data_IF_254924918725
#
_entry.id   IF_254924918725
#
_cell.length_a   1.000
_cell.length_b   1.000
_cell.length_c   1.000
_cell.angle_alpha   90.00
_cell.angle_beta   90.00
_cell.angle_gamma   90.00
#
_symmetry.space_group_name_H-M   'P 1'
#
loop_
_entity.id
_entity.type
_entity.pdbx_description
1 polymer ?
#
# COMPACT_ATOMS: atom_id res chain seq x y z
N UNK A 1 5.22 28.93 -32.10
CA UNK A 1 5.70 27.57 -32.18
C UNK A 1 7.09 27.05 -31.44
N UNK A 2 6.81 26.92 -30.80
CA UNK A 2 7.30 26.55 -29.33
C UNK A 2 7.07 25.31 -27.98
N UNK A 3 7.18 24.41 -28.98
CA UNK A 3 7.22 22.80 -28.30
C UNK A 3 7.55 22.64 -26.86
N UNK A 4 7.02 22.82 -26.00
CA UNK A 4 7.42 22.28 -24.52
C UNK A 4 8.32 21.41 -24.25
N UNK A 5 9.78 20.92 -24.58
CA UNK A 5 10.04 19.41 -24.17
C UNK A 5 10.02 19.10 -22.62
N UNK A 6 9.11 18.27 -22.32
CA UNK A 6 9.61 18.02 -21.44
C UNK A 6 10.25 17.05 -21.57
N UNK A 7 11.21 17.76 -20.53
CA UNK A 7 12.35 16.24 -20.45
C UNK A 7 12.00 15.08 -19.51
N UNK A 8 11.85 14.58 -19.73
CA UNK A 8 11.75 12.84 -19.38
C UNK A 8 12.89 12.50 -19.08
N UNK A 9 13.40 12.41 -18.01
CA UNK A 9 14.81 11.33 -17.69
C UNK A 9 14.34 10.20 -18.39
N UNK A 10 16.01 9.56 -18.74
CA UNK A 10 15.55 8.48 -20.16
C UNK A 10 15.50 7.12 -19.46
N UNK A 11 14.04 7.03 -19.72
CA UNK A 11 13.76 5.08 -19.28
C UNK A 11 15.33 4.42 -18.88
N UNK A 12 15.46 4.16 -17.30
CA UNK A 12 16.47 2.87 -17.29
C UNK A 12 16.63 1.87 -18.59
N UNK A 13 17.76 0.73 -18.71
CA UNK A 13 18.29 -0.20 -19.52
C UNK A 13 16.91 -1.27 -18.95
N UNK A 14 16.11 -1.67 -20.31
CA UNK A 14 15.71 -2.74 -20.05
C UNK A 14 16.49 -4.21 -19.33
N UNK A 15 15.98 -4.69 -18.78
CA UNK A 15 16.38 -5.79 -17.79
C UNK A 15 17.03 -7.45 -19.02
N UNK A 16 18.02 -7.31 -19.03
CA UNK A 16 18.41 -8.80 -20.02
C UNK A 16 17.78 -10.18 -19.37
N UNK A 17 17.79 -10.95 -20.88
CA UNK A 17 16.54 -12.03 -20.37
C UNK A 17 16.93 -13.01 -19.61
N UNK A 18 16.69 -13.68 -19.18
CA UNK A 18 17.20 -14.76 -18.05
C UNK A 18 17.52 -15.87 -18.25
N UNK A 19 19.27 -16.14 -17.89
CA UNK A 19 20.11 -17.31 -18.23
C UNK A 19 19.15 -18.73 -17.41
N UNK A 20 18.66 -18.44 -16.87
CA UNK A 20 18.01 -19.78 -16.10
C UNK A 20 16.63 -19.77 -15.64
N UNK A 21 15.90 -21.08 -15.27
CA UNK A 21 14.61 -21.02 -15.17
C UNK A 21 14.28 -21.80 -13.31
N UNK A 22 13.31 -21.47 -12.49
CA UNK A 22 13.51 -21.95 -11.62
C UNK A 22 11.50 -22.19 -11.39
N UNK A 23 11.41 -23.45 -10.68
CA UNK A 23 10.06 -23.62 -10.00
C UNK A 23 10.26 -23.60 -8.69
N UNK A 24 9.77 -22.32 -8.42
CA UNK A 24 10.02 -21.71 -6.43
C UNK A 24 11.13 -21.68 -6.33
N UNK A 25 11.51 -21.71 -5.06
CA UNK A 25 12.66 -21.77 -4.16
C UNK A 25 12.51 -22.45 -2.94
N UNK A 26 13.61 -22.75 -2.11
CA UNK A 26 13.43 -23.83 -0.83
C UNK A 26 13.04 -22.56 -0.17
N UNK A 27 12.68 -23.14 0.69
CA UNK A 27 12.20 -21.69 2.01
C UNK A 27 13.56 -21.73 2.94
N UNK A 28 14.42 -20.47 3.41
CA UNK A 28 15.28 -20.65 4.77
C UNK A 28 15.06 -21.34 6.11
N UNK A 29 15.94 -21.94 6.61
CA UNK A 29 15.55 -23.01 7.47
C UNK A 29 15.14 -21.73 8.62
N UNK A 30 15.42 -20.40 9.15
CA UNK A 30 15.10 -19.69 9.70
C UNK A 30 13.58 -19.60 9.93
N UNK A 31 13.21 -19.86 8.52
CA UNK A 31 11.37 -19.05 8.26
C UNK A 31 10.84 -20.10 8.33
N UNK A 32 9.14 -20.50 8.93
CA UNK A 32 8.66 -21.41 9.02
C UNK A 32 7.36 -21.23 7.46
N UNK A 33 7.32 -22.34 6.76
CA UNK A 33 6.20 -22.38 5.59
C UNK A 33 4.93 -22.12 6.32
N UNK A 34 4.45 -21.31 6.26
CA UNK A 34 2.25 -21.68 6.74
C UNK A 34 2.27 -22.85 6.18
N UNK A 35 2.44 -23.40 5.22
CA UNK A 35 1.19 -24.48 4.98
C UNK A 35 2.60 -25.82 5.98
N UNK A 36 3.36 -25.60 6.34
CA UNK A 36 3.67 -26.73 7.71
C UNK A 36 3.02 -27.36 8.66
N UNK A 37 3.08 -27.88 9.44
CA UNK A 37 2.58 -28.45 10.89
C UNK A 37 2.74 -27.33 11.47
N UNK A 38 4.15 -27.36 12.15
CA UNK A 38 4.62 -26.15 12.83
C UNK A 38 3.50 -24.54 12.40
N UNK A 39 3.50 -24.26 11.10
CA UNK A 39 2.63 -22.79 10.81
C UNK A 39 1.49 -22.86 10.73
N UNK A 40 0.57 -24.82 10.60
CA UNK A 40 -0.65 -24.38 10.86
C UNK A 40 -1.04 -24.14 12.32
N UNK A 41 -0.13 -24.78 13.01
CA UNK A 41 -0.23 -24.62 14.72
C UNK A 41 0.08 -23.01 15.00
N UNK A 42 1.09 -22.57 14.08
CA UNK A 42 1.16 -20.85 15.03
C UNK A 42 0.07 -19.73 14.39
N UNK A 43 -0.84 -20.39 13.33
CA UNK A 43 -1.87 -19.62 12.47
C UNK A 43 -3.31 -20.23 13.40
N UNK A 44 -3.72 -20.95 13.49
CA UNK A 44 -4.14 -21.20 14.78
C UNK A 44 -4.24 -20.72 15.69
N UNK A 45 -3.42 -21.26 17.16
CA UNK A 45 -3.17 -20.15 18.22
C UNK A 45 -3.48 -18.80 17.84
N UNK A 46 -2.44 -18.08 16.46
CA UNK A 46 -2.98 -16.81 16.47
C UNK A 46 -4.68 -16.30 15.96
N UNK A 47 -5.58 -17.01 15.25
CA UNK A 47 -6.78 -16.79 15.07
C UNK A 47 -7.37 -17.15 16.53
N UNK A 48 -7.15 -17.92 17.37
CA UNK A 48 -7.85 -18.06 18.63
C UNK A 48 -7.76 -16.97 19.55
N UNK A 49 -6.24 -16.08 19.66
CA UNK A 49 -5.86 -15.21 19.99
C UNK A 49 -6.28 -13.52 19.21
N UNK A 50 -7.50 -13.78 18.67
CA UNK A 50 -7.55 -12.45 17.97
C UNK A 50 -6.11 -12.29 16.80
N UNK A 51 -4.91 -12.09 16.96
CA UNK A 51 -4.02 -12.10 16.30
C UNK A 51 -3.84 -12.36 14.43
N UNK A 52 -5.28 -12.35 14.31
CA UNK A 52 -5.14 -13.38 12.86
C UNK A 52 -6.33 -12.58 12.17
N UNK A 53 -7.01 -11.59 12.48
CA UNK A 53 -8.22 -11.00 11.58
C UNK A 53 -7.94 -10.61 10.34
N UNK A 54 -7.04 -9.67 10.40
CA UNK A 54 -6.86 -9.32 8.84
C UNK A 54 -6.34 -10.45 8.14
N UNK A 55 -6.31 -11.88 8.29
CA UNK A 55 -5.70 -12.89 7.59
C UNK A 55 -7.04 -12.77 6.70
N UNK A 56 -8.14 -12.99 7.26
CA UNK A 56 -9.34 -13.27 6.48
C UNK A 56 -9.43 -12.22 5.30
N UNK A 57 -10.00 -11.32 4.97
CA UNK A 57 -10.14 -9.80 4.38
C UNK A 57 -8.52 -10.08 2.87
N UNK A 58 -7.33 -10.24 3.50
CA UNK A 58 -6.54 -10.27 2.81
C UNK A 58 -6.27 -11.40 1.90
N UNK A 59 -6.59 -12.68 2.41
CA UNK A 59 -6.69 -14.08 1.71
C UNK A 59 -7.76 -13.75 0.43
N UNK A 60 -8.81 -13.36 0.99
CA UNK A 60 -9.66 -13.26 0.10
C UNK A 60 -9.57 -12.68 -1.22
N UNK A 61 -8.39 -11.71 -0.93
CA UNK A 61 -7.68 -10.64 -2.25
C UNK A 61 -6.12 -11.35 -2.59
N UNK A 62 -5.96 -12.39 -1.84
CA UNK A 62 -4.76 -13.01 -2.59
C UNK A 62 -3.98 -13.00 -3.60
N UNK A 63 -3.39 -12.07 -4.34
CA UNK A 63 -3.02 -12.47 -5.87
C UNK A 63 -1.75 -12.71 -5.89
N UNK A 64 -0.83 -13.04 -6.90
CA UNK A 64 0.71 -13.65 -7.38
C UNK A 64 0.99 -12.21 -8.15
N UNK A 65 1.65 -11.30 -7.54
CA UNK A 65 2.60 -10.23 -8.72
C UNK A 65 3.06 -11.45 -9.91
N UNK A 66 2.91 -10.05 -10.99
CA UNK A 66 2.45 -10.49 -12.58
C UNK A 66 4.04 -10.52 -13.29
N UNK A 67 4.55 -9.89 -12.60
CA UNK A 67 5.76 -8.98 -12.61
C UNK A 67 6.88 -9.36 -11.55
N UNK A 68 7.89 -9.49 -11.66
CA UNK A 68 9.26 -9.47 -10.73
C UNK A 68 9.29 -8.33 -10.11
N UNK A 69 9.30 -7.10 -10.79
CA UNK A 69 9.13 -5.61 -10.00
C UNK A 69 7.93 -5.07 -9.27
N UNK A 70 6.70 -5.92 -9.62
CA UNK A 70 5.18 -5.27 -9.26
C UNK A 70 5.09 -5.88 -8.06
N UNK A 71 5.79 -6.70 -7.10
CA UNK A 71 5.89 -6.46 -5.36
C UNK A 71 5.04 -5.45 -5.01
N UNK A 72 5.27 -4.44 -4.88
CA UNK A 72 4.60 -3.03 -3.98
C UNK A 72 3.19 -2.60 -4.77
N UNK A 73 2.90 -2.89 -6.32
CA UNK A 73 1.86 -3.04 -6.94
C UNK A 73 0.68 -3.93 -6.45
N UNK A 74 1.48 -4.77 -6.63
CA UNK A 74 0.54 -6.03 -6.46
C UNK A 74 -0.01 -5.89 -5.02
N UNK A 75 0.68 -5.97 -4.14
CA UNK A 75 0.54 -5.93 -2.68
C UNK A 75 -0.79 -4.79 -2.62
N UNK A 76 -0.36 -2.84 -2.74
CA UNK A 76 -2.06 -2.52 -2.78
C UNK A 76 -2.83 -2.80 -3.72
N UNK A 77 -2.76 -3.43 -4.51
CA UNK A 77 -3.88 -3.78 -5.32
C UNK A 77 -4.97 -4.71 -4.35
N UNK A 78 -4.05 -5.40 -3.42
CA UNK A 78 -4.56 -6.81 -2.33
C UNK A 78 -5.51 -6.23 -1.50
N UNK A 79 -4.46 -4.77 -0.31
CA UNK A 79 -4.90 -4.07 0.15
C UNK A 79 -5.79 -3.24 0.30
N UNK A 80 -6.35 -2.78 -1.23
CA UNK A 80 -7.63 -1.46 -1.90
C UNK A 80 -8.77 -2.41 -2.27
N UNK A 81 -8.36 -3.40 -2.70
CA UNK A 81 -10.09 -4.20 -2.23
C UNK A 81 -10.14 -4.80 -1.11
N UNK A 82 -9.28 -5.31 -0.01
CA UNK A 82 -9.54 -5.94 1.54
C UNK A 82 -9.72 -4.89 1.91
N UNK A 83 -9.51 -3.18 1.56
CA UNK A 83 -10.31 -2.06 2.09
C UNK A 83 -11.97 -1.72 1.76
N UNK A 84 -12.20 -2.55 0.84
CA UNK A 84 -13.68 -2.48 -0.07
C UNK A 84 -13.45 -1.16 -0.90
N UNK A 85 -12.48 -0.48 -1.59
CA UNK A 85 -12.06 0.80 -2.37
C UNK A 85 -12.82 0.66 -3.72
N UNK A 86 -13.79 1.45 -3.82
CA UNK A 86 -14.48 1.37 -5.49
C UNK A 86 -13.36 2.44 -6.24
N UNK A 87 -12.74 1.71 -7.00
CA UNK A 87 -12.14 2.71 -7.58
C UNK A 87 -12.59 3.93 -8.78
N UNK A 88 -14.19 3.90 -8.60
CA UNK A 88 -14.52 4.55 -9.55
C UNK A 88 -14.69 4.65 -10.99
N UNK A 89 -14.25 3.91 -11.39
CA UNK A 89 -13.60 3.32 -13.08
C UNK A 89 -13.81 1.80 -12.96
N UNK A 90 -14.35 1.47 -14.47
CA UNK A 90 -15.03 0.22 -14.54
C UNK A 90 -13.46 -0.51 -15.24
N UNK A 91 -13.15 -1.95 -14.53
CA UNK A 91 -12.24 -2.49 -14.52
C UNK A 91 -12.52 -3.27 -15.91
N UNK A 92 -13.35 -4.34 -16.12
CA UNK A 92 -13.67 -5.49 -16.93
C UNK A 92 -15.74 -5.61 -16.83
N UNK A 93 -16.00 -5.34 -18.09
CA UNK A 93 -17.43 -5.00 -18.17
C UNK A 93 -18.25 -3.92 -17.28
N UNK A 94 -19.62 -4.30 -16.68
CA UNK A 94 -19.75 -3.79 -15.07
C UNK A 94 -18.96 -3.68 -13.99
N UNK A 95 -18.26 -4.29 -13.72
CA UNK A 95 -17.19 -4.38 -12.51
C UNK A 95 -16.56 -3.33 -12.40
N UNK A 96 -16.39 -2.67 -10.73
CA UNK A 96 -15.01 -1.72 -10.43
C UNK A 96 -14.73 -2.81 -9.51
N UNK A 97 -13.19 -2.96 -9.79
CA UNK A 97 -12.02 -3.62 -9.62
C UNK A 97 -10.52 -3.09 -9.57
N UNK A 98 -10.00 -3.37 -8.54
CA UNK A 98 -8.25 -3.28 -8.80
C UNK A 98 -7.88 -5.20 -9.06
N UNK A 99 -8.23 -5.05 -10.10
CA UNK A 99 -8.13 -6.44 -11.23
C UNK A 99 -6.69 -6.99 -11.48
N UNK A 100 -5.69 -6.25 -11.58
CA UNK A 100 -4.34 -6.12 -12.08
C UNK A 100 -4.04 -4.96 -11.66
N UNK A 101 -2.42 -4.90 -11.96
CA UNK A 101 -1.26 -4.00 -11.15
C UNK A 101 -1.16 -2.79 -12.66
N UNK A 102 -1.77 -3.03 -13.98
CA UNK A 102 -1.55 -2.48 -15.37
C UNK A 102 -2.47 -1.35 -14.87
N UNK A 103 -4.07 -2.14 -14.57
CA UNK A 103 -4.83 -0.97 -14.28
C UNK A 103 -5.32 0.11 -12.96
N UNK A 104 -4.00 -0.67 -11.72
CA UNK A 104 -3.55 0.81 -10.74
C UNK A 104 -2.94 1.68 -11.15
N UNK A 105 -1.80 1.15 -11.91
CA UNK A 105 -0.52 2.25 -12.30
C UNK A 105 -1.35 3.21 -13.66
N UNK A 106 -2.57 2.83 -14.33
CA UNK A 106 -3.08 3.65 -15.36
C UNK A 106 -3.93 4.65 -14.69
N UNK A 107 -4.17 4.94 -13.82
CA UNK A 107 -4.77 5.91 -12.64
C UNK A 107 -3.87 6.76 -11.41
N UNK A 108 -2.36 5.90 -12.04
CA UNK A 108 -1.20 6.49 -10.92
C UNK A 108 0.06 7.82 -11.82
N UNK A 109 0.15 8.77 -11.37
CA UNK A 109 1.76 9.13 -12.09
C UNK A 109 2.60 8.20 -12.46
N UNK A 110 2.39 6.99 -11.79
CA UNK A 110 4.26 5.95 -11.95
C UNK A 110 3.85 5.67 -13.61
N UNK A 111 5.25 5.43 -14.25
CA UNK A 111 4.99 5.10 -15.66
C UNK A 111 5.66 3.51 -15.46
N UNK A 112 4.41 3.04 -15.88
CA UNK A 112 4.39 1.45 -16.25
C UNK A 112 5.90 1.08 -16.85
N UNK A 113 6.49 1.31 -17.94
CA UNK A 113 7.68 0.95 -17.91
C UNK A 113 8.48 1.11 -17.33
N UNK A 114 8.66 2.03 -16.77
CA UNK A 114 9.88 2.74 -15.99
C UNK A 114 9.82 1.66 -14.38
N UNK A 115 8.52 1.72 -13.84
CA UNK A 115 8.37 0.00 -12.42
C UNK A 115 8.44 -1.04 -13.07
N UNK A 116 8.15 -1.35 -14.14
CA UNK A 116 8.30 -2.86 -14.42
C UNK A 116 9.95 -2.74 -14.76
N UNK A 117 11.03 -1.96 -14.98
CA UNK A 117 12.57 -1.67 -15.04
C UNK A 117 13.07 -2.00 -13.23
N UNK A 118 12.43 -1.42 -12.66
CA UNK A 118 13.03 -0.82 -11.19
C UNK A 118 12.69 -0.93 -9.81
N UNK A 119 10.87 -1.65 -10.11
CA UNK A 119 10.26 -1.83 -9.21
C UNK A 119 9.61 -0.46 -8.59
N UNK A 120 9.31 -0.19 -7.17
CA UNK A 120 8.89 1.17 -6.83
C UNK A 120 9.73 1.29 -5.43
N UNK A 121 10.02 1.83 -4.91
CA UNK A 121 10.35 2.93 -3.46
C UNK A 121 9.39 2.71 -2.74
N UNK A 122 9.61 2.99 -1.69
CA UNK A 122 8.77 3.46 -0.42
C UNK A 122 8.05 4.73 -0.48
N UNK A 123 8.66 5.61 -0.61
CA UNK A 123 7.93 6.79 -1.30
C UNK A 123 7.11 6.59 -2.14
N UNK A 124 7.75 6.14 -3.28
CA UNK A 124 6.66 6.03 -4.59
C UNK A 124 5.38 4.52 -4.51
N UNK A 125 5.40 4.01 -3.17
CA UNK A 125 4.39 2.75 -3.07
C UNK A 125 3.30 4.02 -2.14
N UNK A 126 3.87 5.12 -1.37
CA UNK A 126 3.02 5.92 -0.40
C UNK A 126 2.67 6.76 -1.63
N UNK A 127 2.86 7.33 -2.91
CA UNK A 127 2.50 8.02 -3.70
C UNK A 127 1.18 7.37 -4.13
N UNK A 128 1.21 5.67 -4.78
CA UNK A 128 0.89 4.82 -5.12
C UNK A 128 -0.83 4.89 -4.80
N UNK A 129 -0.13 4.79 -2.96
CA UNK A 129 -1.34 4.50 -2.21
C UNK A 129 -2.36 5.93 -2.27
N UNK A 130 -1.55 6.94 -2.21
CA UNK A 130 -2.27 7.74 -2.07
C UNK A 130 -3.29 8.33 -3.35
N UNK A 131 -2.68 8.05 -4.38
CA UNK A 131 -3.34 8.16 -5.59
C UNK A 131 -4.96 7.46 -5.78
N UNK A 132 -4.80 6.58 -5.20
CA UNK A 132 -6.29 5.94 -4.66
C UNK A 132 -6.85 6.02 -3.36
N UNK A 133 -6.85 7.06 -2.67
CA UNK A 133 -7.12 7.66 -1.53
C UNK A 133 -6.68 6.75 -0.23
N UNK A 134 -5.71 5.99 -0.23
CA UNK A 134 -5.52 5.14 0.69
C UNK A 134 -4.54 6.24 1.57
N UNK A 135 -5.50 6.37 3.22
CA UNK A 135 -3.98 6.94 4.46
C UNK A 135 -3.18 6.19 4.34
N UNK A 136 -1.88 6.55 4.25
CA UNK A 136 -0.28 5.96 5.10
C UNK A 136 0.11 6.30 5.78
N UNK A 137 0.59 5.89 6.72
CA UNK A 137 1.47 6.18 7.46
C UNK A 137 2.90 5.37 7.65
N UNK A 138 3.94 6.10 7.05
CA UNK A 138 5.20 5.38 6.44
C UNK A 138 6.32 5.78 8.14
N UNK A 139 6.90 4.46 8.17
CA UNK A 139 7.79 4.38 9.04
C UNK A 139 9.33 3.66 8.84
N UNK A 140 10.40 3.93 8.88
CA UNK A 140 11.99 3.36 9.13
C UNK A 140 12.36 2.91 10.54
N UNK A 141 13.48 2.04 10.60
CA UNK A 141 13.74 1.46 11.53
C UNK A 141 14.46 3.11 11.59
N UNK A 142 15.08 3.67 13.21
CA UNK A 142 16.08 4.43 13.26
C UNK A 142 17.05 3.69 12.53
N UNK A 143 17.80 4.13 11.33
CA UNK A 143 19.27 4.10 11.19
C UNK A 143 20.22 5.52 11.36
N UNK A 144 20.92 5.43 12.22
CA UNK A 144 21.96 6.16 12.65
C UNK A 144 22.76 6.39 11.12
N UNK A 145 21.84 7.41 10.60
CA UNK A 145 22.58 8.32 9.01
C UNK A 145 24.09 8.77 9.54
N UNK A 146 25.18 8.04 9.58
CA UNK A 146 26.58 8.62 9.17
C UNK A 146 26.66 9.98 8.53
N UNK A 147 26.68 11.44 8.81
CA UNK A 147 27.05 11.82 8.10
C UNK A 147 27.23 13.63 8.59
N UNK A 148 27.89 13.88 9.72
CA UNK A 148 28.38 15.40 9.83
C UNK A 148 29.19 14.79 11.54
N UNK A 149 30.48 14.56 11.43
CA UNK A 149 31.61 14.99 12.36
C UNK A 149 30.86 15.47 13.18
N UNK A 150 31.83 14.88 15.11
CA UNK A 150 31.90 15.41 16.09
C UNK A 150 30.98 14.72 17.26
N UNK A 151 31.70 13.18 17.65
CA UNK A 151 31.70 12.70 18.95
C UNK A 151 30.34 12.00 19.52
N UNK A 152 30.66 10.89 19.66
CA UNK A 152 29.46 9.48 20.84
C UNK A 152 28.73 8.94 19.85
N UNK A 153 29.59 7.72 19.95
CA UNK A 153 28.79 6.49 19.46
C UNK A 153 28.29 6.02 20.61
N UNK A 154 27.00 5.79 20.24
CA UNK A 154 26.09 4.86 20.95
C UNK A 154 24.80 5.30 21.35
N UNK A 155 24.04 5.04 20.13
CA UNK A 155 22.24 4.97 20.46
C UNK A 155 22.34 3.83 21.50
N UNK A 156 21.23 4.04 22.47
CA UNK A 156 21.40 3.24 23.46
C UNK A 156 20.68 1.85 23.48
N UNK A 157 21.03 0.75 23.44
CA UNK A 157 20.33 -0.43 23.60
C UNK A 157 18.34 -0.35 24.03
N UNK A 158 17.86 1.05 24.11
CA UNK A 158 16.78 0.99 24.99
C UNK A 158 16.12 1.63 23.50
N UNK A 159 16.78 2.68 23.12
CA UNK A 159 16.25 2.96 21.65
C UNK A 159 15.99 2.44 20.91
N UNK A 160 17.20 1.31 20.12
CA UNK A 160 16.55 0.61 19.16
C UNK A 160 15.41 -0.75 19.98
N UNK A 161 15.37 -1.15 21.30
CA UNK A 161 14.43 -1.74 21.96
C UNK A 161 12.73 -1.04 21.68
N UNK A 162 12.73 0.75 22.14
CA UNK A 162 11.87 1.15 21.99
C UNK A 162 11.21 0.89 20.25
N UNK A 163 11.85 1.46 19.30
CA UNK A 163 11.45 1.04 17.67
C UNK A 163 10.87 -0.45 17.59
N UNK A 164 11.49 -1.55 17.99
CA UNK A 164 11.06 -3.07 17.72
C UNK A 164 9.80 -3.29 18.46
N UNK A 165 9.73 -2.80 19.75
CA UNK A 165 8.41 -2.41 20.52
C UNK A 165 7.44 -1.92 19.82
N UNK A 166 7.73 -0.49 18.90
CA UNK A 166 6.67 -0.14 18.58
C UNK A 166 6.28 -0.53 17.11
N UNK A 167 7.17 -0.95 16.36
CA UNK A 167 6.79 -1.86 15.29
C UNK A 167 6.11 -3.27 15.62
N UNK A 168 6.28 -4.07 17.10
CA UNK A 168 5.32 -4.90 17.69
C UNK A 168 3.90 -4.37 17.86
N UNK A 169 3.87 -3.18 18.29
CA UNK A 169 2.48 -2.91 18.68
C UNK A 169 1.55 -2.40 17.54
N UNK A 170 2.17 -1.64 16.17
CA UNK A 170 1.93 -1.47 15.23
C UNK A 170 1.30 -2.23 14.42
N UNK A 171 1.91 -3.70 14.63
CA UNK A 171 1.37 -5.14 13.66
C UNK A 171 0.38 -5.68 14.76
N UNK A 172 0.84 -5.47 16.22
CA UNK A 172 -0.32 -6.11 16.84
C UNK A 172 -2.17 -5.59 16.20
N UNK A 173 -1.74 -4.23 16.60
CA UNK A 173 -3.07 -3.21 16.02
C UNK A 173 -3.58 -3.99 14.84
N UNK A 174 -2.91 -3.62 13.97
CA UNK A 174 -2.99 -3.89 12.44
C UNK A 174 -3.99 -5.40 12.29
N UNK A 175 -2.91 -6.26 12.65
CA UNK A 175 -3.67 -7.82 12.64
C UNK A 175 -4.93 -7.84 13.68
N UNK A 176 -5.24 -7.47 14.11
CA UNK A 176 -6.37 -7.28 15.26
C UNK A 176 -7.74 -7.00 14.99
N UNK A 177 -7.28 -5.84 14.23
CA UNK A 177 -8.38 -4.52 13.51
C UNK A 177 -8.54 -4.37 12.25
N UNK A 178 -8.45 -5.22 11.27
CA UNK A 178 -9.03 -4.72 9.55
C UNK A 178 -10.22 -3.82 9.63
N UNK A 179 -10.54 -3.09 8.91
CA UNK A 179 -11.29 -2.10 8.74
C UNK A 179 -12.33 -3.34 7.98
N UNK A 180 -13.51 -2.59 8.72
CA UNK A 180 -15.20 -3.27 8.36
C UNK A 180 -15.23 -3.20 7.40
N UNK A 181 -15.79 -4.24 5.99
CA UNK A 181 -16.61 -3.72 5.51
C UNK A 181 -17.68 -2.81 5.37
N UNK A 182 -17.96 -1.64 5.07
CA UNK A 182 -19.16 -0.96 5.42
C UNK A 182 -20.84 -1.59 5.25
N UNK A 183 -20.83 -3.04 5.10
CA UNK A 183 -22.23 -3.70 4.56
C UNK A 183 -22.16 -4.29 5.91
N UNK A 184 -21.78 -4.20 6.72
CA UNK A 184 -22.39 -5.07 8.55
C UNK A 184 -23.57 -4.26 8.66
N UNK A 185 -24.74 -4.52 8.02
CA UNK A 185 -25.95 -4.22 8.57
C UNK A 185 -26.33 -3.60 10.11
N UNK A 186 -25.57 -3.69 11.13
CA UNK A 186 -25.80 -3.59 11.94
C UNK A 186 -25.15 -2.62 13.04
N UNK A 187 -23.84 -1.66 12.33
CA UNK A 187 -22.98 -0.61 12.93
C UNK A 187 -23.26 0.51 12.52
N UNK A 188 -24.51 0.94 11.97
CA UNK A 188 -24.87 2.53 12.01
C UNK A 188 -25.82 2.21 13.00
N UNK A 189 -25.81 2.14 14.59
CA UNK A 189 -26.94 2.29 15.22
C UNK A 189 -26.13 3.73 15.87
N UNK A 190 -26.93 4.70 15.60
CA UNK A 190 -26.73 5.79 15.97
C UNK A 190 -26.18 6.57 17.12
N UNK A 191 -24.84 6.62 16.84
CA UNK A 191 -24.24 7.53 17.88
C UNK A 191 -23.42 8.62 17.37
N UNK A 192 -23.97 9.99 17.72
CA UNK A 192 -23.22 11.37 17.27
C UNK A 192 -21.96 11.09 17.68
N UNK A 193 -20.61 10.06 17.76
CA UNK A 193 -19.70 10.13 17.92
C UNK A 193 -18.92 10.05 16.27
N UNK A 194 -18.28 10.76 16.21
CA UNK A 194 -17.39 10.91 15.00
C UNK A 194 -15.93 9.68 15.28
N UNK A 195 -16.51 8.84 14.95
CA UNK A 195 -15.72 7.33 15.15
C UNK A 195 -14.97 7.05 14.22
N UNK A 196 -13.37 7.63 14.28
CA UNK A 196 -12.68 7.26 13.58
C UNK A 196 -12.65 5.42 13.14
N UNK A 197 -12.38 5.04 11.77
CA UNK A 197 -12.60 3.86 11.24
C UNK A 197 -11.12 3.40 11.71
N UNK A 198 -11.00 2.92 12.76
CA UNK A 198 -9.61 3.08 13.15
C UNK A 198 -8.86 1.37 12.61
N UNK A 199 -9.61 0.78 11.85
CA UNK A 199 -8.55 -0.35 11.19
C UNK A 199 -8.18 0.12 10.34
N UNK A 200 -6.92 -1.13 9.63
CA UNK A 200 -6.56 -0.86 8.93
C UNK A 200 -5.48 -1.80 8.35
N UNK A 201 -4.37 -2.29 7.60
CA UNK A 201 -3.63 -3.10 7.38
C UNK A 201 -2.12 -2.70 7.55
N UNK A 202 -0.67 -3.65 7.74
CA UNK A 202 0.06 -3.39 7.78
C UNK A 202 0.41 -4.49 6.50
N UNK A 203 1.95 -3.29 5.79
CA UNK A 203 2.34 -3.64 4.81
C UNK A 203 4.25 -3.18 5.17
N UNK A 204 4.63 -3.88 4.64
CA UNK A 204 6.67 -4.42 5.21
C UNK A 204 7.16 -4.00 3.39
N UNK A 205 8.26 -3.63 3.74
CA UNK A 205 9.26 -3.08 2.51
C UNK A 205 10.49 -3.67 3.43
N UNK A 206 11.33 -5.13 3.06
CA UNK A 206 12.49 -5.40 3.15
C UNK A 206 13.11 -6.04 2.45
N UNK A 207 14.48 -6.19 2.86
CA UNK A 207 15.54 -6.66 2.29
C UNK A 207 15.32 -8.35 2.34
N UNK A 208 15.81 -9.36 1.65
CA UNK A 208 15.01 -10.46 1.20
C UNK A 208 16.02 -11.51 1.48
N UNK A 209 17.43 -10.34 1.30
CA UNK A 209 18.87 -11.37 1.34
C UNK A 209 19.49 -11.08 2.93
N UNK A 210 18.17 -10.09 3.66
CA UNK A 210 18.94 -10.48 5.46
C UNK A 210 18.07 -11.36 5.86
N UNK A 211 17.03 -12.17 5.28
CA UNK A 211 16.10 -13.05 6.09
C UNK A 211 16.80 -14.26 4.78
N UNK A 212 17.73 -14.70 4.33
CA UNK A 212 18.06 -15.37 3.66
C UNK A 212 17.78 -15.94 2.57
N UNK A 213 17.20 -15.20 1.91
CA UNK A 213 15.90 -15.81 0.69
C UNK A 213 16.43 -14.95 -0.62
N UNK A 214 16.60 -15.28 -1.71
CA UNK A 214 17.35 -14.93 -2.48
C UNK A 214 16.21 -13.74 -3.35
N UNK A 215 17.09 -12.56 -4.25
CA UNK A 215 16.67 -11.28 -4.11
C UNK A 215 16.96 -10.40 -3.37
N UNK A 216 16.38 -8.91 -3.93
CA UNK A 216 16.20 -7.71 -3.14
C UNK A 216 15.60 -7.33 -2.77
N UNK A 217 15.02 -6.09 -2.58
CA UNK A 217 13.90 -5.13 -1.51
C UNK A 217 12.77 -6.31 -2.52
N UNK A 218 11.75 -6.26 -1.48
CA UNK A 218 10.36 -6.60 -1.88
C UNK A 218 9.39 -6.13 -0.95
N UNK A 219 7.81 -5.91 -0.95
CA UNK A 219 6.52 -5.71 -0.62
C UNK A 219 5.66 -6.95 -0.26
N UNK A 220 5.27 -6.88 1.06
CA UNK A 220 3.82 -7.69 1.20
C UNK A 220 3.22 -7.32 2.72
N UNK A 221 2.17 -7.94 2.73
CA UNK A 221 1.24 -7.32 3.92
C UNK A 221 1.58 -8.89 4.86
N UNK A 222 1.39 -8.28 6.04
CA UNK A 222 1.36 -8.95 7.37
C UNK A 222 -0.30 -9.65 7.64
N UNK A 223 -0.69 -10.90 7.53
CA UNK A 223 -1.58 -11.17 7.67
C UNK A 223 -1.67 -11.58 9.65
N UNK A 224 -0.82 -11.97 10.52
CA UNK A 224 -0.73 -12.56 11.65
C UNK A 224 -0.23 -11.93 12.11
N UNK A 225 0.26 -12.37 13.54
CA UNK A 225 1.02 -12.26 14.57
C UNK A 225 0.69 -13.46 15.50
N UNK A 226 1.77 -14.12 15.95
CA UNK A 226 2.09 -15.36 16.79
C UNK A 226 2.88 -14.60 18.19
N UNK A 227 1.90 -14.18 19.26
CA UNK A 227 2.38 -14.21 20.48
C UNK A 227 3.49 -14.74 21.02
N UNK A 228 3.70 -16.20 21.30
CA UNK A 228 4.74 -16.50 21.89
C UNK A 228 5.70 -17.02 21.25
N UNK A 229 5.48 -16.59 20.08
CA UNK A 229 6.75 -17.16 19.34
C UNK A 229 7.02 -16.00 18.92
N UNK A 230 6.67 -14.55 19.22
CA UNK A 230 7.26 -13.24 18.71
C UNK A 230 7.05 -13.47 17.49
N UNK A 231 6.33 -14.18 16.36
CA UNK A 231 6.50 -14.57 14.79
C UNK A 231 5.23 -13.66 14.07
N UNK A 232 5.61 -12.98 12.98
CA UNK A 232 4.48 -13.17 12.24
C UNK A 232 4.26 -13.52 10.59
N UNK A 233 3.35 -13.45 9.99
CA UNK A 233 2.73 -14.21 8.39
C UNK A 233 2.96 -13.16 7.99
N UNK A 234 3.45 -13.73 7.19
CA UNK A 234 4.00 -12.53 5.48
C UNK A 234 2.91 -13.35 4.79
N UNK A 235 2.23 -12.76 3.83
CA UNK A 235 1.85 -13.13 2.19
C UNK A 235 2.38 -12.95 1.42
N UNK A 236 3.74 -13.59 1.08
CA UNK A 236 4.97 -13.21 0.06
C UNK A 236 3.93 -13.17 -1.50
N UNK A 237 3.14 -12.09 -2.16
CA UNK A 237 2.43 -11.89 -3.36
C UNK A 237 3.75 -12.43 -4.59
N UNK A 238 5.28 -12.91 -4.09
CA UNK A 238 5.86 -13.59 -5.04
C UNK A 238 5.73 -14.82 -5.15
N UNK A 239 4.34 -15.78 -5.17
CA UNK A 239 3.77 -16.69 -4.86
C UNK A 239 4.55 -18.04 -5.74
N UNK A 240 5.06 -17.13 -7.00
CA UNK A 240 5.72 -17.72 -7.96
C UNK A 240 7.41 -18.37 -7.55
N UNK A 241 7.77 -17.50 -6.15
CA UNK A 241 9.08 -17.89 -5.46
C UNK A 241 8.86 -18.48 -4.40
N UNK A 242 7.89 -18.21 -3.43
CA UNK A 242 8.22 -18.45 -2.06
C UNK A 242 7.09 -18.19 -1.59
N UNK A 243 6.20 -20.09 -0.93
CA UNK A 243 4.84 -19.48 -0.22
C UNK A 243 4.41 -18.50 0.87
N UNK A 244 3.34 -18.39 1.49
CA UNK A 244 3.15 -17.53 2.81
C UNK A 244 3.97 -18.30 3.98
N UNK A 245 4.98 -17.49 5.03
CA UNK A 245 5.90 -18.14 5.31
C UNK A 245 5.51 -17.36 6.94
N UNK A 246 6.08 -17.82 8.28
CA UNK A 246 6.46 -17.54 9.64
C UNK A 246 7.64 -16.91 9.65
N UNK A 247 7.62 -16.00 10.47
CA UNK A 247 9.02 -15.26 10.18
C UNK A 247 9.60 -14.15 11.65
N UNK A 248 10.36 -14.31 12.58
CA UNK A 248 10.69 -13.75 13.71
C UNK A 248 10.47 -12.70 13.57
N UNK A 249 9.68 -11.75 14.24
CA UNK A 249 9.29 -10.03 14.51
C UNK A 249 10.89 -9.44 14.40
N UNK A 250 11.64 -9.70 15.30
CA UNK A 250 12.92 -9.18 15.24
C UNK A 250 13.81 -9.74 14.16
N UNK A 251 13.92 -10.78 13.27
CA UNK A 251 14.51 -11.06 12.02
C UNK A 251 13.45 -10.14 10.98
N UNK A 252 12.14 -10.18 10.72
CA UNK A 252 12.24 -9.20 10.19
C UNK A 252 11.96 -7.99 10.11
N UNK A 253 12.39 -7.14 11.65
CA UNK A 253 13.02 -5.79 11.58
C UNK A 253 13.95 -5.28 11.25
N UNK A 254 14.86 -6.33 11.28
CA UNK A 254 16.25 -6.21 11.23
C UNK A 254 16.32 -6.12 9.46
N UNK A 255 15.68 -7.37 8.80
CA UNK A 255 15.73 -7.00 7.36
C UNK A 255 14.98 -5.90 6.88
N UNK A 256 14.74 -4.60 7.12
CA UNK A 256 13.95 -3.72 6.99
C UNK A 256 14.99 -2.50 7.17
N UNK A 257 16.65 -2.77 7.95
CA UNK A 257 17.72 -2.07 7.66
C UNK A 257 18.74 -1.56 7.04
N UNK A 258 18.88 -2.40 6.01
CA UNK A 258 19.35 -2.34 4.93
C UNK A 258 19.05 -1.64 3.92
N UNK A 259 20.08 -0.53 3.59
CA UNK A 259 19.53 1.27 2.67
C UNK A 259 19.13 0.29 1.08
N UNK A 260 17.94 1.01 0.63
CA UNK A 260 17.53 0.44 -0.47
C UNK A 260 18.57 1.85 -1.79
N UNK A 261 18.99 1.18 -2.51
CA UNK A 261 20.42 1.47 -3.25
C UNK A 261 19.34 2.99 -4.01
N UNK A 262 18.26 2.68 -4.75
CA UNK A 262 17.56 3.65 -5.24
C UNK A 262 17.11 5.11 -4.49
N UNK A 263 17.36 5.21 -3.26
CA UNK A 263 16.87 5.98 -2.45
C UNK A 263 17.89 6.62 -1.22
N UNK A 264 19.15 5.37 -0.96
CA UNK A 264 20.17 5.44 -0.04
C UNK A 264 19.06 5.77 1.70
N UNK A 265 18.29 5.25 1.70
CA UNK A 265 17.34 5.25 3.05
C UNK A 265 17.18 4.12 3.20
N UNK A 266 16.69 3.43 4.63
CA UNK A 266 16.69 1.90 5.38
C UNK A 266 15.06 1.75 4.70
N UNK A 267 14.94 0.42 4.33
CA UNK A 267 12.91 0.42 4.51
C UNK A 267 12.41 0.32 5.72
N UNK A 268 11.24 -0.48 5.43
CA UNK A 268 10.58 0.21 6.61
C UNK A 268 9.42 -0.76 6.80
N UNK A 269 7.99 0.03 7.15
CA UNK A 269 6.70 -0.56 6.95
C UNK A 269 5.61 0.53 6.92
N UNK A 270 4.15 0.08 6.46
CA UNK A 270 3.35 0.90 6.41
C UNK A 270 1.71 0.65 7.42
N UNK A 271 1.21 1.90 7.98
CA UNK A 271 -0.07 1.57 7.85
C UNK A 271 -0.99 2.17 7.63
N UNK A 272 -1.53 1.24 6.51
CA UNK A 272 -2.96 1.32 5.47
C UNK A 272 -4.17 1.46 6.02
N UNK A 273 -4.78 2.65 6.39
CA UNK A 273 -6.07 3.14 6.52
C UNK A 273 -7.28 3.51 5.46
N UNK A 274 -8.32 2.93 5.09
CA UNK A 274 -9.17 3.56 4.17
C UNK A 274 -9.43 5.07 4.22
N UNK A 275 -10.12 5.37 3.22
CA UNK A 275 -10.29 6.86 2.87
C UNK A 275 -11.06 7.47 3.93
N UNK A 276 -11.40 8.61 4.84
CA UNK A 276 -12.21 9.49 5.65
C UNK A 276 -13.34 9.44 4.88
N UNK A 277 -14.42 9.13 5.64
CA UNK A 277 -15.72 8.91 5.53
C UNK A 277 -16.32 9.93 5.53
N UNK A 278 -16.72 10.77 4.84
CA UNK A 278 -17.48 11.49 4.51
C UNK A 278 -18.79 11.62 5.27
N UNK A 279 -19.01 11.83 6.22
CA UNK A 279 -20.42 11.50 7.47
C UNK A 279 -21.44 12.59 7.08
N UNK A 280 -21.01 14.12 6.89
CA UNK A 280 -21.91 14.92 6.67
C UNK A 280 -22.70 14.36 4.98
N UNK A 281 -21.84 14.35 3.97
CA UNK A 281 -22.69 14.26 2.39
C UNK A 281 -23.76 12.62 2.25
N UNK A 282 -23.00 11.91 3.52
CA UNK A 282 -23.97 10.72 3.61
C UNK A 282 -25.18 10.83 4.24
N UNK A 283 -25.52 12.17 5.27
CA UNK A 283 -26.79 12.30 6.14
C UNK A 283 -27.58 13.24 5.47
N UNK A 284 -26.66 13.71 4.88
CA UNK A 284 -27.52 14.85 3.84
C UNK A 284 -28.23 14.21 2.72
N UNK A 285 -27.85 13.19 2.14
CA UNK A 285 -28.69 12.66 1.61
C UNK A 285 -29.94 11.40 2.02
N UNK A 286 -29.61 11.16 2.98
CA UNK A 286 -30.81 10.72 4.15
C UNK A 286 -31.54 11.74 4.04
N UNK A 287 -30.96 12.62 4.43
CA UNK A 287 -32.49 13.70 5.31
C UNK A 287 -33.11 14.73 4.11
N UNK A 288 -32.37 14.78 2.90
CA UNK A 288 -32.62 15.71 2.17
C UNK A 288 -33.87 14.95 0.90
N UNK A 289 -34.34 13.64 1.21
CA UNK A 289 -34.86 13.01 0.90
C UNK A 289 -36.61 13.10 1.25
N UNK A 290 -36.41 13.82 1.96
CA UNK A 290 -37.74 14.57 2.25
C UNK A 290 -38.73 14.16 1.75
N UNK A 291 -39.92 12.95 1.56
CA UNK A 291 -41.01 12.97 1.23
C UNK A 291 -41.70 11.54 1.12
N UNK A 292 -42.48 10.48 2.41
CA UNK A 292 -42.75 9.78 1.97
C UNK A 292 -42.87 8.43 3.18
N UNK A 293 -43.40 8.19 3.83
CA UNK A 293 -42.83 6.78 4.75
C UNK A 293 -42.80 6.03 3.93
N UNK A 294 -41.43 5.22 4.60
CA UNK A 294 -41.88 3.65 5.01
C UNK A 294 -40.32 2.91 5.71
N UNK A 295 -40.21 2.96 7.22
CA UNK A 295 -39.12 2.17 8.19
C UNK A 295 -39.07 1.10 7.57
N UNK A 296 -38.34 0.69 6.33
CA UNK A 296 -38.03 -0.71 6.16
C UNK A 296 -36.59 -0.41 6.42
N UNK A 297 -35.77 -1.85 6.51
CA UNK A 297 -34.04 -1.40 6.78
C UNK A 297 -33.55 -1.01 5.67
N UNK A 298 -33.43 0.19 5.75
CA UNK A 298 -32.27 0.62 4.60
C UNK A 298 -31.34 -0.17 3.66
N UNK A 299 -32.14 -0.54 2.72
CA UNK A 299 -31.19 -1.60 1.72
C UNK A 299 -30.15 -0.52 0.87
N UNK A 300 -29.00 -0.92 1.82
CA UNK A 300 -27.77 -0.05 1.12
C UNK A 300 -27.83 -0.75 -0.27
N UNK A 301 -27.87 -0.35 -1.17
CA UNK A 301 -27.97 -0.55 -2.81
C UNK A 301 -26.34 -0.89 -3.10
N UNK A 302 -26.30 -1.91 -3.78
CA UNK A 302 -24.69 -2.46 -3.72
C UNK A 302 -23.95 -1.35 -4.44
N UNK A 303 -23.95 -0.49 -4.56
CA UNK A 303 -23.33 0.75 -4.93
C UNK A 303 -23.35 0.95 -6.30
N UNK A 304 -24.91 0.57 -6.99
CA UNK A 304 -25.29 0.32 -8.16
C UNK A 304 -25.08 1.56 -8.78
N UNK A 305 -24.32 1.69 -9.84
CA UNK A 305 -24.05 2.73 -10.52
C UNK A 305 -24.86 2.92 -11.99
N UNK A 306 -25.68 3.72 -13.00
CA UNK A 306 -25.57 3.80 -14.55
C UNK A 306 -24.11 3.33 -14.85
N UNK A 307 -24.20 2.85 -16.07
CA UNK A 307 -22.80 2.38 -16.64
C UNK A 307 -22.28 3.36 -17.58
N UNK A 308 -23.19 4.61 -18.02
CA UNK A 308 -22.83 5.50 -18.63
C UNK A 308 -22.21 6.84 -17.44
N UNK A 309 -22.38 6.22 -16.28
CA UNK A 309 -22.30 7.20 -15.63
C UNK A 309 -20.23 7.38 -14.71
N UNK A 310 -20.07 5.50 -15.09
CA UNK A 310 -18.47 5.26 -14.62
C UNK A 310 -18.04 5.08 -15.91
N UNK A 311 -16.97 5.49 -16.08
CA UNK A 311 -15.91 5.63 -17.40
C UNK A 311 -15.09 4.23 -17.39
N UNK A 312 -14.77 4.04 -18.29
CA UNK A 312 -13.83 2.34 -18.97
C UNK A 312 -12.54 3.22 -18.28
N UNK A 313 -11.26 2.03 -18.13
CA UNK A 313 -10.45 2.24 -18.09
C UNK A 313 -9.70 2.37 -19.49
N UNK A 314 -8.73 3.71 -18.98
CA UNK A 314 -8.44 4.06 -20.46
C UNK A 314 -9.62 4.97 -21.42
N UNK A 315 -10.35 5.19 -20.59
CA UNK A 315 -11.39 6.23 -21.93
C UNK A 315 -11.23 7.43 -21.34
N UNK A 316 -10.53 8.54 -21.55
CA UNK A 316 -10.43 9.76 -21.41
C UNK A 316 -9.13 10.78 -20.66
N UNK A 317 -8.93 11.70 -21.06
CA UNK A 317 -7.65 12.41 -20.78
C UNK A 317 -7.88 12.98 -19.13
N UNK A 318 -8.95 12.64 -18.18
CA UNK A 318 -9.17 13.39 -17.12
C UNK A 318 -8.84 11.97 -16.22
N UNK A 319 -8.32 11.95 -15.40
CA UNK A 319 -7.50 11.15 -14.72
C UNK A 319 -9.34 11.85 -13.20
N UNK A 320 -9.82 11.13 -12.78
CA UNK A 320 -10.75 11.20 -11.78
C UNK A 320 -10.29 11.63 -10.04
N UNK A 321 -9.16 12.02 -10.07
CA UNK A 321 -8.44 12.45 -9.31
C UNK A 321 -8.18 13.54 -8.97
N UNK A 322 -8.82 14.65 -10.21
CA UNK A 322 -8.15 16.07 -10.80
C UNK A 322 -8.29 16.95 -9.54
N UNK A 323 -8.94 17.13 -8.49
CA UNK A 323 -8.70 18.53 -7.53
C UNK A 323 -8.06 17.75 -6.64
N UNK A 324 -8.12 16.61 -6.06
CA UNK A 324 -6.50 15.83 -4.69
C UNK A 324 -5.56 15.58 -6.05
N UNK A 325 -5.15 15.72 -6.26
CA UNK A 325 -3.85 15.19 -7.38
C UNK A 325 -3.29 16.79 -7.04
N UNK A 326 -3.87 17.43 -7.28
CA UNK A 326 -2.89 19.29 -7.50
C UNK A 326 -3.51 19.74 -6.25
N UNK A 327 -3.58 19.33 -4.76
CA UNK A 327 -3.39 19.49 -3.44
C UNK A 327 -2.72 18.92 -3.05
N UNK A 328 -2.01 17.70 -2.97
CA UNK A 328 -1.44 16.36 -2.43
C UNK A 328 0.18 15.89 -3.21
N UNK A 329 0.36 16.67 -4.66
CA UNK A 329 1.36 15.40 -5.08
C UNK A 329 2.29 16.71 -5.43
N UNK A 330 2.94 16.64 -4.66
CA UNK A 330 4.37 17.22 -4.65
C UNK A 330 5.24 17.00 -6.16
N UNK A 331 4.99 16.33 -6.94
CA UNK A 331 5.59 16.02 -8.29
C UNK A 331 5.06 16.98 -9.03
N UNK A 332 3.83 17.29 -9.23
CA UNK A 332 2.83 18.29 -10.01
C UNK A 332 3.23 19.78 -9.19
N UNK A 333 3.61 19.91 -7.87
CA UNK A 333 3.78 21.33 -7.16
C UNK A 333 5.29 21.61 -7.96
N UNK A 334 6.40 20.75 -8.07
CA UNK A 334 7.85 21.22 -8.79
C UNK A 334 7.49 21.36 -10.14
N UNK A 335 7.13 20.97 -10.90
CA UNK A 335 6.46 21.34 -12.33
C UNK A 335 5.61 22.31 -12.51
N UNK A 336 5.18 22.62 -11.80
CA UNK A 336 4.39 24.03 -12.10
C UNK A 336 4.92 25.36 -11.37
N UNK A 337 6.12 25.23 -10.28
CA UNK A 337 6.33 26.20 -10.21
C UNK A 337 7.59 26.32 -11.16
N UNK A 338 8.75 25.20 -11.47
CA UNK A 338 9.17 25.50 -12.62
C UNK A 338 9.02 26.56 -14.26
N UNK A 339 7.21 25.85 -13.90
CA UNK A 339 6.43 26.05 -15.34
C UNK A 339 6.50 28.02 -14.81
N UNK A 340 6.06 28.46 -13.98
CA UNK A 340 5.73 29.66 -13.15
C UNK A 340 7.00 30.82 -13.39
N UNK A 341 7.99 29.86 -13.16
CA UNK A 341 9.32 30.71 -13.41
C UNK A 341 9.63 31.12 -14.65
N UNK A 342 9.29 30.12 -15.26
CA UNK A 342 10.11 30.26 -16.69
C UNK A 342 8.74 31.35 -17.69
N UNK A 343 7.79 31.25 -16.54
CA UNK A 343 7.04 32.31 -17.64
C UNK A 343 7.27 33.92 -17.43
N UNK A 344 7.51 34.10 -15.90
CA UNK A 344 7.78 34.94 -15.10
C UNK A 344 9.14 35.68 -15.97
N UNK A 345 10.17 35.11 -15.78
CA UNK A 345 11.40 35.28 -16.95
C UNK A 345 11.43 35.69 -17.88
N UNK A 346 10.23 35.14 -19.27
CA UNK A 346 10.30 35.28 -20.47
C UNK A 346 8.91 36.40 -20.73
N UNK A 347 8.21 36.99 -19.74
CA UNK A 347 7.41 38.67 -19.96
C UNK A 347 8.54 39.45 -18.57
N UNK A 348 9.75 39.11 -18.28
CA UNK A 348 10.66 40.52 -17.94
C UNK A 348 11.64 40.17 -19.05
N UNK A 349 12.21 39.44 -20.01
CA UNK A 349 12.55 39.77 -21.49
C UNK A 349 12.08 40.61 -22.36
N UNK A 350 10.59 40.31 -22.14
CA UNK A 350 9.33 41.50 -23.05
C UNK A 350 9.08 42.47 -23.03
N UNK A 351 9.62 42.84 -22.00
CA UNK A 351 9.41 44.38 -21.03
C UNK A 351 10.98 44.96 -20.85
N UNK A 352 11.41 44.52 -22.10
CA UNK A 352 13.03 45.32 -22.12
C UNK A 352 13.57 45.47 -23.65
#
# INVERSE_FOLDING_TARGET
>A
SSSSSSSLQPLPPPLPPPVYSFHKRVLPPNLTSFSSPKGQTLFLQSLQSLHANSYFPLSEQFINQSDPAYCGITTLCMICNAMCIDPNIRWKGGWRWFGDEDFMLDLCCLEKERVKRVGVCMEEFVMLGRCHGVRIDMKRPDTFCNGSSSGGDNGTREERRNDLDQFRKDVIQMVQNPPSPMTNNHAIAATNTTTTPNGGYLVVSFERASLSQTGGGHFSPIAAYHPQTDSVLVLDVARFKYSPYWVSLADLYESMKPTDESTGLSRGWFLLYPPPIDTKGIVEKIVGSGGGGYEGPVNVTEGKRSAECVPLVGTGDICPMGEIKKKYCSVNLKQKQRLRRLEEDVEEEEEI
#
